data_IF_670874212953
#
_entry.id   IF_670874212953
#
_cell.length_a   1.000
_cell.length_b   1.000
_cell.length_c   1.000
_cell.angle_alpha   90.00
_cell.angle_beta   90.00
_cell.angle_gamma   90.00
#
_symmetry.space_group_name_H-M   'P 1'
#
loop_
_entity.id
_entity.type
_entity.pdbx_description
1 polymer ?
#
# COMPACT_ATOMS: atom_id res chain seq x y z
N UNK A 1 -36.33 47.75 -7.70
CA UNK A 1 -35.48 46.30 -6.71
C UNK A 1 -36.25 45.43 -7.36
N UNK A 2 -36.05 44.66 -8.33
CA UNK A 2 -36.24 42.93 -9.33
C UNK A 2 -35.18 43.02 -10.64
N UNK A 3 -34.00 41.95 -10.36
CA UNK A 3 -33.53 41.50 -11.06
C UNK A 3 -32.20 40.87 -10.52
N UNK A 4 -31.87 40.52 -8.81
CA UNK A 4 -30.53 39.81 -8.53
C UNK A 4 -30.69 38.43 -7.81
N UNK A 5 -31.96 38.04 -7.84
CA UNK A 5 -32.39 37.05 -7.33
C UNK A 5 -32.96 35.98 -8.36
N UNK A 6 -31.70 35.37 -9.64
CA UNK A 6 -32.18 34.51 -10.50
C UNK A 6 -31.05 33.83 -10.93
N UNK A 7 -30.10 33.68 -9.90
CA UNK A 7 -28.81 32.69 -10.32
C UNK A 7 -28.06 32.49 -9.34
N UNK A 8 -29.09 32.06 -7.89
CA UNK A 8 -28.70 31.15 -6.85
C UNK A 8 -29.05 29.40 -7.39
N UNK A 9 -28.60 29.42 -8.87
CA UNK A 9 -29.45 27.58 -8.95
C UNK A 9 -28.41 27.10 -10.03
N UNK A 10 -27.04 27.23 -10.05
CA UNK A 10 -25.88 26.22 -10.57
C UNK A 10 -25.06 26.07 -9.39
N UNK A 11 -24.84 25.07 -8.24
CA UNK A 11 -24.17 24.66 -7.30
C UNK A 11 -24.30 23.21 -8.33
N UNK A 12 -23.58 22.84 -9.78
CA UNK A 12 -22.71 21.78 -9.94
C UNK A 12 -21.02 22.05 -9.44
N UNK A 13 -21.50 21.37 -8.07
CA UNK A 13 -19.97 20.88 -7.39
C UNK A 13 -20.07 19.50 -8.50
N UNK A 14 -19.31 19.64 -9.43
CA UNK A 14 -18.99 17.80 -9.80
C UNK A 14 -17.82 17.53 -9.14
N UNK A 15 -17.96 17.33 -8.04
CA UNK A 15 -16.79 16.22 -6.40
C UNK A 15 -17.00 14.73 -7.37
N UNK A 16 -15.40 15.16 -8.52
CA UNK A 16 -15.16 14.01 -8.83
C UNK A 16 -14.36 13.14 -7.93
N UNK A 17 -14.96 12.16 -7.42
CA UNK A 17 -14.87 11.14 -6.30
C UNK A 17 -13.77 10.08 -7.26
N UNK A 18 -12.89 10.47 -7.92
CA UNK A 18 -11.64 9.74 -8.11
C UNK A 18 -11.55 8.46 -7.18
N UNK A 19 -12.34 7.29 -6.96
CA UNK A 19 -11.75 6.29 -6.16
C UNK A 19 -10.51 5.61 -6.63
N UNK A 20 -9.80 6.01 -5.74
CA UNK A 20 -8.22 5.38 -5.96
C UNK A 20 -8.56 3.91 -5.45
N UNK A 21 -8.78 2.90 -6.85
CA UNK A 21 -8.92 1.57 -6.64
C UNK A 21 -7.48 1.08 -6.14
N UNK A 22 -7.03 0.75 -4.91
CA UNK A 22 -5.92 0.69 -4.10
C UNK A 22 -5.78 -1.01 -4.94
N UNK A 23 -4.96 -0.55 -6.19
CA UNK A 23 -4.50 -2.48 -6.85
C UNK A 23 -3.84 -3.22 -5.78
N UNK A 24 -4.37 -4.15 -5.34
CA UNK A 24 -3.88 -5.17 -4.29
C UNK A 24 -2.62 -6.05 -5.37
N UNK A 25 -1.97 -5.94 -4.63
CA UNK A 25 -0.16 -6.54 -4.96
C UNK A 25 -0.18 -8.05 -5.66
N UNK A 26 -0.04 -7.74 -6.93
CA UNK A 26 0.13 -9.13 -7.47
C UNK A 26 1.34 -10.31 -6.61
N UNK A 27 1.72 -9.50 -6.40
CA UNK A 27 2.80 -10.63 -5.25
C UNK A 27 3.13 -10.56 -3.83
N UNK A 28 3.45 -11.33 -3.25
CA UNK A 28 3.74 -10.84 -1.58
C UNK A 28 5.11 -10.95 -1.82
N UNK A 29 5.60 -10.58 -0.21
CA UNK A 29 7.14 -11.14 -0.24
C UNK A 29 7.41 -10.59 1.15
N UNK A 30 8.12 -11.57 1.92
CA UNK A 30 9.04 -10.67 3.02
C UNK A 30 10.69 -11.27 2.65
N UNK A 31 11.33 -10.43 3.47
CA UNK A 31 13.20 -9.92 3.24
C UNK A 31 13.21 -10.24 4.92
N UNK A 32 14.07 -10.97 5.33
CA UNK A 32 14.68 -11.70 6.37
C UNK A 32 15.97 -10.76 6.55
N UNK A 33 16.06 -10.12 7.37
CA UNK A 33 17.77 -9.63 7.56
C UNK A 33 18.61 -9.91 8.41
N UNK A 34 19.79 -10.49 8.15
CA UNK A 34 20.74 -11.16 9.48
C UNK A 34 21.96 -10.59 9.71
N UNK A 35 22.04 -9.99 10.88
CA UNK A 35 23.95 -9.80 11.22
C UNK A 35 24.90 -10.82 10.50
N UNK A 36 26.25 -9.64 11.00
CA UNK A 36 27.18 -10.92 10.86
C UNK A 36 27.56 -11.91 11.25
N UNK A 37 26.23 -12.40 12.37
CA UNK A 37 26.88 -13.96 13.00
C UNK A 37 25.67 -14.92 12.31
N UNK A 38 24.99 -14.33 11.46
CA UNK A 38 23.60 -14.88 10.99
C UNK A 38 22.37 -15.01 12.04
N UNK A 39 22.45 -14.02 13.56
CA UNK A 39 20.96 -13.79 13.95
C UNK A 39 20.31 -12.67 13.15
N UNK A 40 18.84 -13.15 12.97
CA UNK A 40 17.67 -12.10 12.95
C UNK A 40 17.76 -10.82 13.53
N UNK A 41 17.86 -9.39 12.49
CA UNK A 41 17.66 -8.50 13.30
C UNK A 41 17.09 -7.09 12.73
N UNK A 42 16.20 -7.87 11.45
CA UNK A 42 15.17 -7.05 11.07
C UNK A 42 14.33 -7.68 10.05
N UNK A 43 13.16 -7.69 9.49
CA UNK A 43 12.33 -8.20 8.82
C UNK A 43 11.31 -6.82 7.52
N UNK A 44 11.24 -7.20 6.59
CA UNK A 44 10.32 -6.45 5.84
C UNK A 44 9.15 -7.53 5.01
N UNK A 45 8.16 -7.58 5.04
CA UNK A 45 6.76 -7.99 4.38
C UNK A 45 6.26 -7.16 3.34
N UNK A 46 5.51 -7.73 2.46
CA UNK A 46 4.26 -7.37 1.60
C UNK A 46 3.26 -7.98 1.72
N UNK A 47 2.17 -7.81 2.24
CA UNK A 47 1.22 -9.08 2.29
C UNK A 47 -0.01 -8.52 0.99
N UNK A 48 -0.69 -10.29 0.77
CA UNK A 48 -1.29 -9.98 -0.75
C UNK A 48 -2.78 -8.55 -0.57
N UNK A 49 -3.20 -8.74 1.15
CA UNK A 49 -3.88 -7.76 1.35
C UNK A 49 -3.56 -6.27 1.19
N UNK A 50 -2.27 -6.32 0.74
CA UNK A 50 -1.16 -4.47 0.53
C UNK A 50 -0.75 -3.95 1.68
N UNK A 51 -1.11 -4.83 3.15
CA UNK A 51 -0.17 -4.70 4.20
C UNK A 51 0.82 -4.79 4.12
N UNK A 52 2.03 -3.41 4.39
CA UNK A 52 3.37 -3.45 4.54
C UNK A 52 3.45 -3.24 6.12
N UNK A 53 4.55 -4.28 6.58
CA UNK A 53 5.26 -4.82 8.05
C UNK A 53 7.04 -4.68 7.59
N UNK A 54 7.50 -3.84 8.47
CA UNK A 54 8.93 -3.46 8.65
C UNK A 54 9.02 -3.69 10.21
N UNK A 55 10.27 -4.15 10.53
CA UNK A 55 10.93 -3.83 11.93
C UNK A 55 12.14 -4.11 11.61
N UNK A 56 12.87 -3.34 13.14
CA UNK A 56 14.74 -3.68 12.52
C UNK A 56 15.05 -3.36 12.15
N UNK A 57 16.46 -3.79 11.71
CA UNK A 57 17.65 -2.96 10.99
C UNK A 57 17.59 -3.47 9.62
N UNK A 58 17.83 -3.29 8.60
CA UNK A 58 17.99 -3.10 7.09
C UNK A 58 19.44 -3.29 6.67
N UNK A 59 20.27 -4.83 6.68
CA UNK A 59 21.16 -5.12 6.21
C UNK A 59 21.58 -5.59 4.52
N UNK A 60 22.96 -5.87 3.96
CA UNK A 60 23.33 -6.58 3.21
C UNK A 60 23.04 -7.91 3.27
N UNK A 61 23.04 -8.32 4.20
CA UNK A 61 22.69 -10.09 4.39
C UNK A 61 21.26 -10.30 4.65
N UNK A 62 20.69 -10.94 3.43
CA UNK A 62 19.02 -11.06 3.99
C UNK A 62 18.67 -12.06 2.79
N UNK A 63 17.59 -12.90 3.48
CA UNK A 63 16.83 -13.94 2.21
C UNK A 63 15.97 -13.60 2.15
N UNK A 64 14.83 -13.64 0.91
CA UNK A 64 13.92 -13.07 0.82
C UNK A 64 13.01 -13.87 0.15
N UNK A 65 11.61 -14.11 0.63
CA UNK A 65 10.85 -15.26 -0.05
C UNK A 65 9.72 -14.78 -0.76
N UNK A 66 8.97 -14.44 -1.78
CA UNK A 66 8.19 -14.40 -2.88
C UNK A 66 7.30 -15.56 -3.10
N UNK A 67 5.58 -14.88 -3.16
CA UNK A 67 4.90 -15.74 -3.45
C UNK A 67 3.97 -14.80 -4.10
N UNK A 68 3.31 -15.66 -5.13
CA UNK A 68 1.28 -14.91 -5.94
C UNK A 68 1.05 -14.64 -5.18
N UNK A 69 -0.22 -13.31 -4.74
CA UNK A 69 -1.10 -13.67 -4.65
C UNK A 69 -2.77 -14.19 -5.21
N UNK A 70 -2.51 -14.42 -6.16
CA UNK A 70 -3.91 -15.24 -6.95
C UNK A 70 -3.45 -16.72 -6.20
N UNK A 71 -2.67 -17.04 -5.67
CA UNK A 71 -2.57 -18.98 -5.84
C UNK A 71 -2.75 -19.18 -4.10
N UNK A 72 -3.03 -18.42 -3.16
CA UNK A 72 -2.72 -18.48 -1.81
C UNK A 72 -1.98 -18.27 -0.96
N UNK A 73 -0.56 -18.04 -1.15
CA UNK A 73 0.38 -18.28 -0.38
C UNK A 73 0.30 -16.67 0.51
N UNK A 74 1.13 -16.94 1.34
CA UNK A 74 0.41 -16.13 2.65
C UNK A 74 -0.42 -14.77 2.51
#
# INVERSE_FOLDING_TARGET
>A
MRKYVRHIAAVCVLLAIAAVAYAAPANGYEITYYDQYGNVVGEKALYCNGVRFQWGEVTSSFSKDTWSCSGGGP
#
